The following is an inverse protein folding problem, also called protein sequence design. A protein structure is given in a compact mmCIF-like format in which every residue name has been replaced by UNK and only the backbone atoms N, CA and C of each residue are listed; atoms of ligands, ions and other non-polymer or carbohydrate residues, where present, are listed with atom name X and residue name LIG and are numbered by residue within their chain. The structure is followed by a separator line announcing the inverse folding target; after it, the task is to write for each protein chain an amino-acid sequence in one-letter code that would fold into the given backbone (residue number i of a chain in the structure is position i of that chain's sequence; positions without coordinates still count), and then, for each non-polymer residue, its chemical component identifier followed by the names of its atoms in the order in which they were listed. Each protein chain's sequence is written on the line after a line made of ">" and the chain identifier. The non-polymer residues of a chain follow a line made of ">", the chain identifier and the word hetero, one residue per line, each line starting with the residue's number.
data_IF_822282830645
#
_entry.id   IF_822282830645
#
_cell.length_a   1.000
_cell.length_b   1.000
_cell.length_c   1.000
_cell.angle_alpha   90.00
_cell.angle_beta   90.00
_cell.angle_gamma   90.00
#
_symmetry.space_group_name_H-M   'P 1'
#
loop_
_entity.id
_entity.type
_entity.pdbx_description
1 polymer ?
#
# COMPACT_ATOMS: atom_id res chain seq x y z
N UNK A 1 31.70 -22.57 24.87
CA UNK A 1 31.76 -20.79 24.65
C UNK A 1 31.09 -20.70 23.17
N UNK A 2 29.57 -20.73 23.35
CA UNK A 2 28.44 -20.30 24.04
C UNK A 2 27.07 -20.17 23.16
N UNK A 3 27.07 -21.04 22.75
CA UNK A 3 25.05 -21.44 23.19
C UNK A 3 24.51 -20.28 22.73
N UNK A 4 23.59 -20.19 21.33
CA UNK A 4 21.84 -20.31 21.49
C UNK A 4 21.92 -20.24 20.37
N UNK A 5 21.18 -21.20 19.66
CA UNK A 5 19.85 -21.62 20.27
C UNK A 5 18.66 -21.10 19.62
N UNK A 6 18.41 -21.69 18.18
CA UNK A 6 17.54 -21.73 16.86
C UNK A 6 16.34 -22.81 17.71
N UNK A 7 15.58 -22.08 17.88
CA UNK A 7 13.51 -22.86 18.40
C UNK A 7 12.75 -21.90 18.72
N UNK A 8 11.75 -22.32 18.42
CA UNK A 8 10.76 -22.19 17.62
C UNK A 8 9.43 -21.32 17.07
N UNK A 9 9.22 -21.00 15.41
CA UNK A 9 7.81 -20.49 15.53
C UNK A 9 7.21 -21.73 15.92
N UNK A 10 6.56 -20.84 17.25
CA UNK A 10 5.30 -21.29 18.02
C UNK A 10 3.91 -20.40 17.44
N UNK A 11 3.46 -20.59 16.78
CA UNK A 11 2.10 -20.46 16.29
C UNK A 11 1.22 -20.64 17.78
N UNK A 12 0.84 -19.57 18.42
CA UNK A 12 -0.25 -19.17 19.07
C UNK A 12 -1.29 -18.35 18.95
N UNK A 13 -2.12 -18.95 17.90
CA UNK A 13 -3.75 -19.33 18.07
C UNK A 13 -4.02 -19.43 19.21
N UNK A 14 -4.10 -18.57 20.20
CA UNK A 14 -4.93 -18.73 21.36
C UNK A 14 -5.75 -17.87 21.20
N UNK A 15 -7.49 -18.26 21.26
CA UNK A 15 -8.36 -17.93 21.54
C UNK A 15 -8.76 -16.58 22.21
N UNK A 16 -8.63 -15.41 22.05
CA UNK A 16 -9.45 -14.49 23.25
C UNK A 16 -10.24 -15.01 23.43
N UNK A 17 -9.85 -15.67 25.13
CA UNK A 17 -10.43 -15.69 26.72
C UNK A 17 -10.96 -13.90 26.87
N UNK A 18 -11.83 -13.85 26.45
CA UNK A 18 -12.59 -13.00 26.90
C UNK A 18 -12.56 -13.22 28.32
N UNK A 19 -11.97 -12.85 29.37
CA UNK A 19 -12.50 -12.93 30.51
C UNK A 19 -13.64 -12.17 30.60
N UNK A 20 -14.94 -12.87 30.34
CA UNK A 20 -16.37 -12.40 31.11
C UNK A 20 -16.09 -12.75 32.32
N UNK A 21 -15.51 -11.53 32.72
CA UNK A 21 -15.93 -11.79 34.47
C UNK A 21 -17.64 -11.92 34.21
N UNK A 22 -18.07 -13.29 35.11
CA UNK A 22 -19.75 -12.72 35.42
C UNK A 22 -19.90 -11.85 35.99
N UNK A 23 -20.61 -10.61 35.53
CA UNK A 23 -21.32 -10.40 36.34
C UNK A 23 -22.41 -11.24 37.09
N UNK A 24 -22.20 -11.76 37.80
CA UNK A 24 -23.46 -12.70 37.92
C UNK A 24 -24.11 -11.57 39.08
N UNK A 25 -25.01 -11.08 38.18
CA UNK A 25 -26.07 -10.41 39.08
C UNK A 25 -26.63 -11.58 39.91
N UNK A 26 -26.75 -11.21 40.79
CA UNK A 26 -26.94 -11.61 42.49
C UNK A 26 -27.95 -10.99 42.49
N UNK A 27 -29.53 -12.08 42.31
CA UNK A 27 -30.78 -11.16 42.61
C UNK A 27 -30.75 -10.32 43.90
N UNK A 28 -31.17 -9.70 44.47
CA UNK A 28 -31.55 -8.49 44.74
C UNK A 28 -31.63 -9.45 46.55
N UNK A 29 -31.34 -9.58 47.57
CA UNK A 29 -31.59 -10.32 48.67
C UNK A 29 -33.27 -10.02 48.91
N UNK A 30 -33.69 -11.56 48.68
CA UNK A 30 -35.30 -11.34 49.10
C UNK A 30 -34.75 -11.18 51.03
N UNK A 31 -35.44 -10.71 51.58
CA UNK A 31 -35.59 -10.65 53.58
C UNK A 31 -34.36 -10.67 53.68
N UNK A 32 -33.11 -10.15 54.23
CA UNK A 32 -31.95 -10.12 54.78
C UNK A 32 -32.07 -10.86 56.02
N UNK A 33 -32.70 -12.21 56.32
CA UNK A 33 -32.53 -13.37 57.35
C UNK A 33 -31.39 -13.57 57.69
N UNK A 34 -30.23 -12.90 58.74
CA UNK A 34 -29.00 -13.17 59.12
C UNK A 34 -29.42 -14.53 59.96
N UNK A 35 -29.56 -15.61 59.65
CA UNK A 35 -28.94 -16.61 60.74
C UNK A 35 -27.95 -16.51 61.33
N UNK A 36 -28.51 -16.03 62.91
CA UNK A 36 -27.71 -16.49 63.96
C UNK A 36 -27.97 -16.96 65.28
N UNK A 37 -27.77 -17.88 65.82
CA UNK A 37 -28.55 -19.05 66.65
C UNK A 37 -29.20 -18.30 67.11
N UNK A 38 -29.74 -16.83 67.96
CA UNK A 38 -30.04 -16.45 68.67
C UNK A 38 -31.15 -15.10 68.41
N UNK A 39 -32.38 -14.67 68.14
CA UNK A 39 -33.06 -13.96 68.25
C UNK A 39 -33.18 -13.06 66.83
N UNK A 40 -34.50 -13.08 65.99
CA UNK A 40 -34.53 -11.93 64.96
C UNK A 40 -34.50 -10.33 65.76
N UNK A 41 -33.24 -9.96 65.42
CA UNK A 41 -33.09 -8.43 65.50
C UNK A 41 -33.72 -7.77 64.37
N UNK A 42 -34.89 -7.43 63.94
CA UNK A 42 -35.53 -6.62 63.49
C UNK A 42 -34.82 -5.16 62.93
N UNK A 43 -34.10 -4.62 63.10
CA UNK A 43 -33.60 -3.40 62.51
C UNK A 43 -34.37 -2.48 62.08
N UNK A 44 -34.15 -1.27 62.73
CA UNK A 44 -35.43 -0.50 62.62
C UNK A 44 -35.65 -0.14 61.39
N UNK A 45 -36.65 0.25 60.28
CA UNK A 45 -37.06 0.91 59.12
C UNK A 45 -35.25 2.26 58.65
N UNK A 46 -35.25 2.97 60.18
CA UNK A 46 -34.45 4.21 59.97
C UNK A 46 -33.07 3.66 59.95
N UNK A 47 -32.71 2.57 61.05
CA UNK A 47 -31.22 2.26 60.83
C UNK A 47 -31.11 1.52 59.40
N UNK A 48 -31.93 0.44 58.69
CA UNK A 48 -31.17 -0.01 57.89
C UNK A 48 -31.57 1.30 56.45
N UNK A 49 -31.70 2.10 56.42
CA UNK A 49 -32.08 3.53 55.54
C UNK A 49 -30.83 4.07 55.42
N UNK A 50 -30.48 4.60 57.13
CA UNK A 50 -28.76 4.82 57.11
C UNK A 50 -27.70 4.08 56.65
N UNK A 51 -28.24 2.90 57.00
CA UNK A 51 -27.00 2.00 56.47
C UNK A 51 -26.43 1.96 54.93
N UNK A 52 -28.05 1.67 54.28
CA UNK A 52 -27.96 1.96 52.61
C UNK A 52 -27.46 3.27 52.46
N UNK A 53 -27.50 4.71 52.69
CA UNK A 53 -27.16 5.35 52.41
C UNK A 53 -25.51 6.00 52.64
N UNK A 54 -25.16 4.86 53.58
CA UNK A 54 -23.52 5.00 53.65
C UNK A 54 -22.91 4.16 52.60
N UNK A 55 -23.50 2.82 52.37
CA UNK A 55 -23.33 1.64 50.87
C UNK A 55 -23.10 2.59 49.67
N UNK A 56 -24.57 3.55 49.72
CA UNK A 56 -24.48 3.88 48.50
C UNK A 56 -23.30 5.10 48.15
N UNK A 57 -23.11 5.78 49.06
CA UNK A 57 -22.08 7.01 49.35
C UNK A 57 -20.39 6.19 49.38
N UNK A 58 -20.05 4.74 50.00
CA UNK A 58 -18.79 4.14 49.64
C UNK A 58 -18.86 3.35 48.23
N UNK A 59 -20.10 3.54 47.49
CA UNK A 59 -20.06 2.70 46.19
C UNK A 59 -19.54 3.99 45.05
N UNK A 60 -20.74 4.83 45.41
CA UNK A 60 -20.40 6.06 44.76
C UNK A 60 -18.67 6.91 44.50
N UNK A 61 -18.06 6.69 45.67
CA UNK A 61 -16.40 6.99 46.19
C UNK A 61 -15.72 6.17 45.27
N UNK A 62 -15.99 4.69 45.49
CA UNK A 62 -14.90 4.08 44.51
C UNK A 62 -15.56 3.79 43.01
N UNK A 63 -16.83 4.57 42.51
CA UNK A 63 -16.97 4.30 41.64
C UNK A 63 -16.19 5.44 40.71
N UNK A 64 -16.00 7.03 41.47
CA UNK A 64 -16.22 7.78 41.17
C UNK A 64 -13.76 7.53 41.08
N UNK A 65 -13.16 7.08 42.04
CA UNK A 65 -11.93 6.86 41.93
C UNK A 65 -11.68 5.80 40.62
N UNK A 66 -12.57 4.48 40.35
CA UNK A 66 -12.34 3.92 39.32
C UNK A 66 -12.55 4.80 37.90
N UNK A 67 -13.57 5.65 37.65
CA UNK A 67 -13.37 6.89 36.59
C UNK A 67 -12.60 7.14 36.64
N UNK A 68 -11.97 7.87 37.72
CA UNK A 68 -10.69 8.75 37.32
C UNK A 68 -9.83 8.33 36.86
N UNK A 69 -9.19 7.13 37.45
CA UNK A 69 -8.26 5.77 37.15
C UNK A 69 -7.70 5.22 35.42
N UNK A 70 -9.14 4.91 35.56
CA UNK A 70 -10.05 5.15 33.63
C UNK A 70 -9.27 6.21 33.07
N UNK A 71 -9.99 7.39 32.91
CA UNK A 71 -9.76 8.74 32.38
C UNK A 71 -8.04 8.82 32.77
N UNK A 72 -7.58 8.70 33.70
CA UNK A 72 -5.96 8.96 33.61
C UNK A 72 -5.28 7.75 32.88
N UNK A 73 -5.86 6.93 32.48
CA UNK A 73 -5.13 5.83 31.66
C UNK A 73 -5.91 5.84 30.42
N UNK A 74 -6.56 6.44 29.95
CA UNK A 74 -6.84 6.76 28.19
C UNK A 74 -6.24 8.06 27.70
N UNK A 75 -6.27 9.23 28.94
CA UNK A 75 -5.22 10.14 28.65
C UNK A 75 -3.91 9.44 28.21
N UNK A 76 -3.04 8.79 29.42
CA UNK A 76 -1.77 8.60 29.10
C UNK A 76 -2.28 7.90 27.83
N UNK A 77 -2.56 6.65 27.31
CA UNK A 77 -2.71 6.09 25.88
C UNK A 77 -2.97 7.32 24.75
N UNK A 78 -3.65 8.25 24.83
CA UNK A 78 -3.58 9.77 24.19
C UNK A 78 -3.18 10.27 24.14
N UNK A 79 -1.57 10.55 24.73
CA UNK A 79 -0.61 11.62 24.98
C UNK A 79 0.57 10.72 24.59
N UNK A 80 0.51 9.52 24.50
CA UNK A 80 2.02 8.43 24.38
C UNK A 80 1.13 8.40 22.26
N UNK A 81 -0.24 7.91 22.07
CA UNK A 81 -0.28 8.40 20.20
C UNK A 81 0.20 9.61 19.89
N UNK A 82 -0.40 10.41 20.66
CA UNK A 82 0.56 11.71 19.96
C UNK A 82 2.13 12.25 20.19
N UNK A 83 2.42 11.97 20.72
CA UNK A 83 3.80 11.46 20.65
C UNK A 83 4.17 10.90 19.23
N UNK A 84 4.04 9.62 19.39
CA UNK A 84 4.18 8.80 18.22
C UNK A 84 4.14 9.33 16.92
N UNK A 85 2.68 9.73 16.54
CA UNK A 85 2.43 11.00 15.75
C UNK A 85 2.96 11.92 15.32
N UNK A 86 3.74 12.76 16.20
CA UNK A 86 4.71 13.92 16.12
C UNK A 86 5.73 13.35 15.62
N UNK A 87 6.35 12.32 16.24
CA UNK A 87 7.85 11.23 15.61
C UNK A 87 7.69 10.91 14.37
N UNK A 88 6.61 10.56 14.15
CA UNK A 88 6.45 10.20 12.76
C UNK A 88 6.54 11.09 11.42
N UNK A 89 5.76 11.93 12.30
CA UNK A 89 5.64 13.43 11.05
C UNK A 89 7.07 14.18 10.72
N UNK A 90 7.66 14.05 12.08
CA UNK A 90 9.22 14.54 11.85
C UNK A 90 9.98 13.99 10.72
N UNK A 91 10.03 12.88 10.90
CA UNK A 91 10.56 11.64 10.30
C UNK A 91 10.17 12.00 8.65
N UNK A 92 8.84 11.82 8.32
CA UNK A 92 8.28 12.17 7.08
C UNK A 92 8.78 13.61 6.46
N UNK A 93 8.94 14.57 7.68
CA UNK A 93 9.62 15.78 6.97
C UNK A 93 11.28 15.61 7.02
N UNK A 94 11.36 15.08 7.44
CA UNK A 94 13.16 14.98 7.21
C UNK A 94 13.43 14.41 6.16
N UNK A 95 12.36 13.30 5.78
CA UNK A 95 12.29 12.31 4.37
C UNK A 95 12.53 13.75 3.41
N UNK A 96 10.96 14.30 3.42
CA UNK A 96 10.93 15.24 2.71
C UNK A 96 12.23 16.22 2.12
N UNK A 97 12.68 16.80 3.70
CA UNK A 97 13.57 17.64 3.14
C UNK A 97 14.93 16.99 2.60
N UNK A 98 15.16 15.55 2.63
CA UNK A 98 16.49 15.17 1.56
C UNK A 98 16.11 14.06 0.48
N UNK A 99 14.80 14.28 0.22
CA UNK A 99 14.01 14.01 -0.85
C UNK A 99 14.34 15.56 -1.90
N UNK A 100 13.63 16.81 -1.44
CA UNK A 100 14.31 18.04 -1.86
C UNK A 100 15.68 18.18 -2.45
N UNK A 101 17.05 18.74 -1.42
CA UNK A 101 18.02 18.41 -1.44
C UNK A 101 18.63 17.35 -2.59
N UNK A 102 18.55 16.11 -2.22
CA UNK A 102 18.61 15.02 -3.66
C UNK A 102 17.87 15.89 -4.83
N UNK A 103 17.07 16.19 -5.33
CA UNK A 103 16.61 16.95 -6.63
C UNK A 103 17.45 18.00 -7.01
N UNK A 104 17.38 18.63 -6.05
CA UNK A 104 18.60 19.62 -6.35
C UNK A 104 19.68 19.46 -6.80
N UNK A 105 20.43 18.67 -5.68
CA UNK A 105 21.51 17.84 -6.19
C UNK A 105 21.84 17.29 -7.48
N UNK A 106 20.35 17.06 -7.86
CA UNK A 106 20.52 15.92 -8.92
C UNK A 106 20.38 17.03 -10.29
N UNK A 107 19.70 18.34 -10.37
CA UNK A 107 19.53 19.36 -11.16
C UNK A 107 20.92 20.16 -11.03
N UNK A 108 21.28 20.33 -10.21
CA UNK A 108 23.03 20.88 -10.40
C UNK A 108 23.69 19.81 -11.15
N UNK A 109 23.62 18.76 -11.00
CA UNK A 109 23.96 18.05 -11.48
C UNK A 109 23.98 17.81 -13.35
N UNK A 110 22.86 17.65 -13.44
CA UNK A 110 22.28 18.17 -14.97
C UNK A 110 23.12 18.78 -15.67
N UNK A 111 22.28 20.42 -15.26
CA UNK A 111 23.02 21.50 -15.34
C UNK A 111 24.38 21.27 -15.82
N UNK A 112 25.24 20.74 -14.65
CA UNK A 112 26.79 20.83 -15.54
C UNK A 112 27.17 20.15 -16.40
N UNK A 113 25.98 18.92 -16.34
CA UNK A 113 26.95 17.93 -17.36
C UNK A 113 26.06 18.77 -18.94
N UNK A 114 25.39 19.24 -18.66
CA UNK A 114 24.42 20.40 -20.29
C UNK A 114 25.91 21.43 -20.62
N UNK A 115 26.17 21.89 -19.34
CA UNK A 115 27.60 22.79 -19.90
C UNK A 115 28.30 22.34 -20.47
N UNK A 116 28.95 21.29 -19.32
CA UNK A 116 30.33 20.29 -20.28
C UNK A 116 29.98 19.65 -21.66
N UNK A 117 28.67 19.09 -22.13
CA UNK A 117 28.51 18.90 -23.04
C UNK A 117 28.36 20.02 -24.63
N UNK A 118 27.82 21.21 -23.87
CA UNK A 118 27.98 22.17 -24.97
C UNK A 118 29.47 22.92 -25.15
N UNK A 119 30.21 23.15 -24.12
CA UNK A 119 31.54 23.56 -23.95
C UNK A 119 32.19 22.58 -25.14
N UNK A 120 32.01 21.29 -24.77
CA UNK A 120 33.04 19.96 -25.64
C UNK A 120 32.33 20.05 -27.41
N UNK A 121 30.93 20.56 -27.24
CA UNK A 121 30.76 20.45 -28.57
C UNK A 121 30.99 22.23 -29.32
N UNK A 122 31.57 23.34 -28.67
CA UNK A 122 31.78 24.40 -29.04
C UNK A 122 33.04 24.82 -29.42
N UNK A 123 34.10 23.59 -28.67
CA UNK A 123 35.91 22.97 -28.83
C UNK A 123 35.72 22.11 -30.30
N UNK A 124 34.83 21.33 -30.23
CA UNK A 124 34.68 20.63 -31.24
C UNK A 124 34.85 21.29 -32.78
N UNK A 125 33.78 22.64 -32.61
CA UNK A 125 33.43 23.26 -33.73
C UNK A 125 34.78 24.17 -34.01
N UNK A 126 35.28 24.83 -33.11
CA UNK A 126 36.26 25.55 -32.93
C UNK A 126 37.28 24.70 -33.64
N UNK A 127 38.08 23.50 -33.78
CA UNK A 127 38.83 22.73 -33.96
C UNK A 127 38.21 22.14 -35.52
N UNK A 128 37.02 21.91 -35.47
CA UNK A 128 36.90 21.68 -37.23
C UNK A 128 36.73 23.28 -38.30
N UNK A 129 36.70 24.34 -37.58
CA UNK A 129 36.79 25.65 -38.48
C UNK A 129 38.32 26.04 -38.31
N UNK A 130 39.41 25.58 -37.25
CA UNK A 130 40.60 25.30 -37.51
C UNK A 130 41.36 24.83 -38.70
N UNK A 131 40.77 23.49 -38.65
CA UNK A 131 41.50 22.30 -39.84
C UNK A 131 40.58 22.73 -41.07
N UNK A 132 39.64 23.28 -41.31
CA UNK A 132 38.30 23.84 -42.42
C UNK A 132 39.66 25.04 -42.55
N UNK A 133 40.30 25.80 -41.92
CA UNK A 133 40.90 26.98 -42.31
C UNK A 133 42.45 26.43 -42.84
N UNK A 134 42.90 25.63 -42.13
CA UNK A 134 44.38 24.84 -42.54
C UNK A 134 43.99 24.15 -44.06
N UNK A 135 43.01 23.51 -44.25
CA UNK A 135 42.59 22.48 -45.33
C UNK A 135 42.62 23.91 -46.41
N UNK A 136 42.19 24.72 -46.44
CA UNK A 136 42.10 26.01 -47.09
C UNK A 136 43.40 26.46 -47.59
N UNK A 137 44.53 27.01 -46.59
CA UNK A 137 45.97 27.30 -46.98
C UNK A 137 46.50 26.26 -47.48
N UNK A 138 46.03 24.95 -47.54
CA UNK A 138 46.73 23.68 -48.03
C UNK A 138 46.61 23.89 -49.54
N UNK A 139 45.67 23.78 -49.74
CA UNK A 139 44.75 23.82 -51.14
C UNK A 139 45.13 25.23 -51.83
N UNK A 140 45.58 26.16 -51.29
CA UNK A 140 45.81 27.36 -51.89
C UNK A 140 47.49 27.15 -51.94
N UNK A 141 48.05 26.59 -51.36
CA UNK A 141 49.52 25.98 -51.68
C UNK A 141 49.48 25.38 -52.80
N UNK A 142 49.05 24.02 -53.02
CA UNK A 142 49.29 23.36 -53.89
C UNK A 142 48.79 23.45 -55.13
N UNK A 143 47.38 24.74 -55.20
CA UNK A 143 47.64 25.59 -56.11
C UNK A 143 48.79 26.40 -57.00
N UNK A 144 49.06 26.52 -56.23
CA UNK A 144 50.59 27.78 -56.41
C UNK A 144 51.55 26.96 -56.69
N UNK A 145 51.92 25.88 -56.13
CA UNK A 145 52.89 24.39 -56.61
C UNK A 145 52.83 24.33 -57.82
N UNK A 146 51.69 23.81 -58.30
CA UNK A 146 50.96 23.05 -59.43
C UNK A 146 50.89 24.09 -60.57
N UNK A 147 50.53 25.63 -59.80
CA UNK A 147 51.07 26.31 -61.58
C UNK A 147 52.19 26.92 -61.77
N UNK A 148 53.23 26.43 -60.26
CA UNK A 148 54.92 26.80 -60.76
C UNK A 148 55.18 25.91 -61.65
N UNK A 149 54.91 24.13 -61.51
CA UNK A 149 55.02 23.25 -61.92
C UNK A 149 54.60 23.10 -63.73
N UNK A 150 53.38 23.57 -63.85
CA UNK A 150 53.04 23.96 -65.14
C UNK A 150 54.17 25.20 -66.18
N UNK A 151 54.47 25.96 -65.04
CA UNK A 151 55.59 27.11 -65.45
C UNK A 151 56.68 26.45 -66.14
N UNK A 152 57.21 25.61 -65.03
CA UNK A 152 58.42 24.63 -65.05
C UNK A 152 58.13 23.65 -66.59
N UNK A 153 57.15 23.08 -66.53
CA UNK A 153 57.08 22.22 -68.03
C UNK A 153 56.77 23.30 -69.05
N UNK A 154 56.27 24.17 -69.06
CA UNK A 154 56.38 25.13 -70.53
C UNK A 154 57.31 25.17 -70.69
N UNK A 155 58.29 25.81 -70.03
CA UNK A 155 60.09 26.37 -70.03
C UNK A 155 60.96 25.18 -70.03
N UNK A 156 60.26 23.53 -70.57
CA UNK A 156 60.60 22.74 -71.01
C UNK A 156 60.08 21.79 -71.48
N UNK A 157 59.96 22.29 -72.80
CA UNK A 157 60.09 21.48 -74.39
C UNK A 157 61.06 20.56 -74.50
N UNK A 158 61.04 19.03 -73.91
CA UNK A 158 61.74 18.22 -74.37
C UNK A 158 63.12 18.06 -74.00
N UNK A 159 63.40 17.92 -72.48
CA UNK A 159 65.02 17.97 -72.55
C UNK A 159 65.13 16.75 -70.59
N UNK A 160 66.05 15.60 -71.56
CA UNK A 160 66.16 15.15 -70.51
C UNK A 160 66.11 14.04 -69.85
N UNK A 161 65.78 13.07 -69.93
CA UNK A 161 65.63 11.54 -69.33
C UNK A 161 66.70 12.16 -67.91
N UNK A 162 66.53 11.57 -66.91
CA UNK A 162 67.69 12.29 -65.87
C UNK A 162 69.03 11.54 -65.68
N UNK A 163 70.05 12.24 -65.67
CA UNK A 163 71.03 11.91 -65.47
C UNK A 163 71.01 11.71 -64.27
N UNK A 164 70.60 10.38 -63.58
CA UNK A 164 70.76 9.53 -62.95
C UNK A 164 72.27 8.26 -62.87
N UNK A 165 72.75 8.71 -63.90
CA UNK A 165 74.44 8.29 -64.13
C UNK A 165 75.38 9.12 -63.27
N UNK A 166 75.15 10.01 -62.28
CA UNK A 166 75.67 10.75 -61.77
C UNK A 166 75.82 10.53 -60.05
N UNK A 167 74.90 9.62 -59.73
CA UNK A 167 74.93 9.24 -58.34
C UNK A 167 75.27 7.27 -58.08
N UNK A 168 74.79 7.32 -59.23
CA UNK A 168 75.35 5.64 -59.16
C UNK A 168 76.65 4.91 -60.02
N UNK A 169 77.80 4.95 -59.41
CA UNK A 169 79.47 4.60 -60.11
C UNK A 169 79.01 3.06 -60.55
N UNK A 170 78.56 2.44 -60.11
CA UNK A 170 78.42 0.92 -60.94
C UNK A 170 76.85 0.62 -61.46
N UNK A 171 76.61 -0.28 -61.95
CA UNK A 171 75.16 -1.34 -62.27
C UNK A 171 75.02 -1.86 -60.99
N UNK A 172 75.97 -2.61 -60.40
CA UNK A 172 75.83 -3.32 -58.90
C UNK A 172 75.13 -2.62 -58.08
N UNK A 173 75.38 -1.03 -57.71
CA UNK A 173 75.33 -0.39 -56.84
C UNK A 173 73.56 0.21 -57.50
N UNK A 174 73.25 0.29 -58.30
CA UNK A 174 71.98 0.21 -58.79
C UNK A 174 70.89 -0.79 -58.55
N UNK A 175 71.46 -2.05 -58.81
CA UNK A 175 70.45 -3.27 -58.26
C UNK A 175 70.56 -3.39 -57.28
N UNK A 176 71.02 -3.38 -55.97
CA UNK A 176 71.38 -3.12 -54.92
C UNK A 176 70.55 -2.62 -54.26
N UNK A 177 70.43 -1.21 -54.81
CA UNK A 177 69.37 0.21 -54.55
C UNK A 177 67.62 -0.60 -55.15
N UNK A 178 67.71 -1.02 -55.60
CA UNK A 178 65.98 -1.90 -56.04
C UNK A 178 66.09 -2.48 -55.56
N UNK A 179 66.70 -3.61 -55.28
CA UNK A 179 66.32 -4.69 -54.04
C UNK A 179 66.18 -4.14 -53.05
N UNK A 180 66.98 -3.22 -52.28
CA UNK A 180 66.34 -2.30 -50.97
C UNK A 180 65.12 -1.48 -51.24
N UNK A 181 64.83 -0.93 -51.68
CA UNK A 181 63.47 -0.82 -52.57
C UNK A 181 62.80 -1.45 -52.63
N UNK A 182 62.86 -2.48 -52.92
CA UNK A 182 61.52 -4.02 -53.47
C UNK A 182 61.54 -4.54 -52.13
N UNK A 183 62.59 -4.51 -51.22
CA UNK A 183 62.21 -5.17 -49.99
C UNK A 183 61.93 -4.34 -49.07
N UNK A 184 61.95 -2.96 -48.79
CA UNK A 184 60.98 -1.75 -48.28
C UNK A 184 59.79 -1.96 -48.29
N UNK A 185 58.92 -2.17 -50.22
CA UNK A 185 57.97 -2.08 -50.24
C UNK A 185 57.82 -3.41 -49.65
N UNK A 186 58.00 -4.35 -49.88
CA UNK A 186 57.82 -5.89 -49.22
C UNK A 186 57.42 -5.28 -48.05
N UNK A 187 58.11 -4.94 -46.93
CA UNK A 187 57.92 -4.79 -45.18
C UNK A 187 56.79 -3.88 -45.27
N UNK A 188 56.38 -2.41 -46.05
CA UNK A 188 55.51 -1.65 -45.97
C UNK A 188 54.13 -2.14 -45.91
N UNK A 189 54.43 -3.46 -47.12
CA UNK A 189 52.76 -4.15 -47.71
C UNK A 189 52.53 -5.15 -46.53
N UNK A 190 53.11 -5.67 -45.53
CA UNK A 190 53.20 -6.46 -44.58
C UNK A 190 52.65 -5.74 -43.08
N UNK A 191 53.33 -4.40 -42.94
CA UNK A 191 52.78 -3.37 -42.11
C UNK A 191 51.53 -3.04 -42.38
N UNK A 192 50.68 -2.31 -43.59
CA UNK A 192 49.91 -1.91 -43.85
C UNK A 192 48.71 -3.17 -43.70
N UNK A 193 49.26 -4.54 -44.20
CA UNK A 193 48.30 -6.09 -43.76
C UNK A 193 48.29 -6.25 -42.48
N UNK A 194 49.14 -6.16 -41.52
CA UNK A 194 49.01 -6.25 -40.23
C UNK A 194 48.37 -4.64 -39.45
N UNK A 195 48.53 -4.24 -39.77
CA UNK A 195 47.55 -2.99 -39.46
C UNK A 195 45.72 -3.12 -39.57
N UNK A 196 45.55 -3.57 -40.77
CA UNK A 196 44.42 -3.64 -41.57
C UNK A 196 43.85 -5.36 -40.43
N UNK A 197 44.70 -6.11 -39.86
CA UNK A 197 44.18 -7.04 -39.56
C UNK A 197 43.94 -6.58 -37.87
N UNK A 198 44.27 -5.90 -37.69
CA UNK A 198 44.30 -5.25 -35.93
C UNK A 198 42.96 -4.59 -36.19
N UNK A 199 42.62 -3.33 -37.04
CA UNK A 199 41.22 -2.89 -37.33
C UNK A 199 40.42 -3.53 -37.43
N UNK A 200 40.26 -4.75 -37.92
CA UNK A 200 39.28 -5.72 -38.20
C UNK A 200 39.06 -6.27 -37.18
N UNK A 201 40.18 -7.04 -36.15
CA UNK A 201 40.03 -7.32 -34.70
C UNK A 201 39.04 -6.59 -34.11
N UNK A 202 39.97 -4.85 -33.91
CA UNK A 202 39.02 -4.04 -33.04
C UNK A 202 37.85 -3.37 -33.32
N UNK A 203 37.52 -3.90 -34.64
CA UNK A 203 35.95 -3.60 -35.46
C UNK A 203 34.83 -5.02 -34.78
N UNK A 204 35.52 -5.97 -34.80
CA UNK A 204 35.02 -7.52 -34.45
C UNK A 204 34.81 -7.53 -32.49
N UNK A 205 35.60 -6.53 -31.94
CA UNK A 205 35.46 -6.61 -30.51
C UNK A 205 34.78 -5.68 -30.10
N UNK A 206 34.59 -4.31 -31.03
CA UNK A 206 32.93 -3.48 -30.61
C UNK A 206 32.11 -4.04 -30.93
N UNK A 207 31.87 -4.93 -31.82
CA UNK A 207 30.70 -5.23 -32.56
C UNK A 207 30.14 -6.07 -31.35
N UNK A 208 31.10 -7.08 -30.49
CA UNK A 208 30.93 -8.00 -29.53
C UNK A 208 30.44 -7.25 -28.66
N UNK A 209 31.19 -6.18 -28.10
CA UNK A 209 30.78 -5.14 -26.25
C UNK A 209 29.35 -4.77 -27.19
N UNK A 210 28.82 -4.66 -28.43
CA UNK A 210 28.17 -4.05 -28.30
C UNK A 210 26.74 -4.88 -28.43
N UNK A 211 26.56 -5.69 -29.21
CA UNK A 211 26.06 -6.87 -29.10
C UNK A 211 25.60 -7.25 -27.88
N UNK A 212 26.22 -7.44 -26.74
CA UNK A 212 26.66 -8.15 -24.94
C UNK A 212 25.89 -6.78 -24.36
N UNK A 213 26.38 -5.51 -24.66
CA UNK A 213 25.34 -4.94 -24.01
C UNK A 213 24.09 -4.87 -24.16
N UNK A 214 23.89 -4.73 -25.69
CA UNK A 214 22.71 -4.73 -26.05
C UNK A 214 21.63 -5.66 -25.17
N UNK A 215 22.54 -6.82 -25.55
CA UNK A 215 22.17 -7.81 -24.50
C UNK A 215 21.94 -8.06 -23.31
N UNK A 216 22.24 -7.47 -22.62
CA UNK A 216 22.17 -7.24 -21.22
C UNK A 216 20.75 -5.93 -21.05
N UNK A 217 20.78 -5.12 -21.95
CA UNK A 217 19.75 -4.13 -22.03
C UNK A 217 18.35 -4.78 -22.05
N UNK A 218 18.33 -5.34 -23.17
CA UNK A 218 17.00 -6.51 -23.20
C UNK A 218 16.53 -7.06 -21.91
N UNK A 219 17.74 -7.70 -21.47
CA UNK A 219 17.57 -8.77 -20.16
C UNK A 219 17.16 -8.11 -18.99
N UNK A 220 17.36 -6.61 -18.70
CA UNK A 220 16.79 -5.76 -17.41
C UNK A 220 15.48 -5.46 -17.99
N UNK A 221 15.68 -5.20 -19.54
CA UNK A 221 14.25 -4.35 -19.82
C UNK A 221 13.59 -5.55 -19.59
N UNK A 222 13.59 -7.05 -19.70
CA UNK A 222 12.41 -8.05 -19.74
C UNK A 222 12.46 -8.12 -18.20
N UNK A 223 13.16 -8.15 -17.32
CA UNK A 223 12.73 -8.03 -16.04
C UNK A 223 12.39 -7.04 -15.23
N UNK A 224 12.37 -5.61 -15.60
CA UNK A 224 11.41 -4.83 -15.30
C UNK A 224 9.94 -4.65 -15.71
N UNK A 225 9.82 -5.46 -17.01
CA UNK A 225 8.56 -5.72 -17.43
C UNK A 225 8.13 -6.63 -16.32
N UNK A 226 8.20 -7.87 -15.78
CA UNK A 226 7.60 -8.73 -15.27
C UNK A 226 7.72 -8.23 -13.90
N UNK A 227 8.60 -7.33 -13.40
CA UNK A 227 8.08 -6.83 -12.17
C UNK A 227 7.28 -5.96 -12.05
N UNK A 228 7.01 -5.45 -12.89
CA UNK A 228 5.71 -4.11 -13.42
C UNK A 228 4.81 -4.93 -13.60
N UNK A 229 4.27 -5.85 -14.24
CA UNK A 229 3.30 -7.12 -14.43
C UNK A 229 2.83 -7.70 -13.43
N UNK A 230 4.00 -8.14 -12.24
CA UNK A 230 3.63 -8.42 -10.93
C UNK A 230 2.83 -7.40 -9.82
N UNK A 231 3.47 -6.26 -9.69
CA UNK A 231 2.93 -4.91 -8.93
C UNK A 231 2.01 -4.63 -9.43
N UNK A 232 0.76 -4.47 -11.10
CA UNK A 232 -0.21 -4.29 -11.29
C UNK A 232 -1.21 -5.34 -11.03
N UNK A 233 -0.54 -6.25 -11.09
CA UNK A 233 -1.50 -8.39 -10.78
C UNK A 233 -1.95 -7.71 -8.96
N UNK A 234 -0.61 -7.29 -8.28
CA UNK A 234 -1.00 -7.32 -6.74
C UNK A 234 -2.00 -6.17 -6.62
N UNK A 235 -1.84 -5.30 -6.92
CA UNK A 235 -2.85 -3.43 -6.89
C UNK A 235 -3.74 -3.79 -7.63
N UNK A 236 -4.48 -4.79 -8.71
CA UNK A 236 -5.54 -5.45 -8.90
C UNK A 236 -6.50 -5.71 -8.10
N UNK A 237 -5.70 -6.84 -7.38
CA UNK A 237 -5.54 -7.52 -5.79
C UNK A 237 -6.55 -6.72 -5.29
N UNK A 238 -6.08 -6.06 -4.68
CA UNK A 238 -5.80 -5.15 -3.35
C UNK A 238 -7.48 -4.38 -3.36
N UNK A 239 -7.10 -3.87 -4.67
CA UNK A 239 -8.47 -2.48 -5.79
C UNK A 239 -9.54 -3.57 -5.66
N UNK A 240 -9.54 -5.13 -5.89
CA UNK A 240 -10.94 -6.28 -5.60
C UNK A 240 -11.39 -6.39 -4.53
N UNK A 241 -10.55 -6.46 -3.16
CA UNK A 241 -10.70 -6.64 -2.21
C UNK A 241 -11.28 -5.46 -1.31
N UNK A 242 -10.82 -4.28 -1.87
CA UNK A 242 -11.53 -3.32 -1.58
C UNK A 242 -12.76 -2.64 -1.74
N UNK A 243 -13.25 -3.16 -2.61
CA UNK A 243 -14.27 -2.69 -3.55
C UNK A 243 -15.09 -3.88 -3.05
N UNK A 244 -14.56 -5.32 -2.66
CA UNK A 244 -15.52 -6.09 -1.76
C UNK A 244 -16.25 -5.61 -0.25
N UNK A 245 -14.98 -5.37 0.31
CA UNK A 245 -15.00 -5.01 1.68
C UNK A 245 -15.75 -3.64 1.77
N UNK A 246 -15.79 -2.44 0.72
CA UNK A 246 -16.68 -1.31 0.81
C UNK A 246 -17.84 -1.61 0.60
N UNK A 247 -18.64 -3.22 -0.57
CA UNK A 247 -19.81 -3.02 -0.55
C UNK A 247 -19.84 -4.01 0.25
N UNK A 248 -19.93 -4.60 1.21
CA UNK A 248 -20.07 -5.66 2.58
C UNK A 248 -20.43 -4.55 3.46
N UNK A 249 -19.18 -3.38 3.35
CA UNK A 249 -19.77 -2.20 4.44
C UNK A 249 -20.69 -1.56 4.55
N UNK A 250 -21.15 -1.26 2.95
CA UNK A 250 -22.62 -0.72 2.58
C UNK A 250 -23.22 -1.23 2.92
N UNK A 251 -23.45 -3.03 2.69
CA UNK A 251 -24.73 -3.53 2.81
C UNK A 251 -24.96 -3.48 4.67
N UNK A 252 -24.18 -3.81 5.22
CA UNK A 252 -23.88 -3.83 6.45
C UNK A 252 -24.82 -2.43 7.30
N UNK A 253 -24.14 -1.49 6.84
CA UNK A 253 -24.67 0.18 7.25
C UNK A 253 -26.33 0.08 6.76
N UNK A 254 -26.58 -0.60 5.68
CA UNK A 254 -27.86 -0.37 5.19
C UNK A 254 -28.72 -1.57 6.15
N UNK A 255 -28.41 -2.34 6.58
CA UNK A 255 -28.58 -3.50 7.38
C UNK A 255 -29.18 -2.68 8.53
N UNK A 256 -27.91 -2.04 8.76
CA UNK A 256 -28.30 -1.44 10.75
C UNK A 256 -29.33 -0.34 10.53
N UNK A 257 -29.25 0.40 9.60
CA UNK A 257 -29.89 1.29 10.02
C UNK A 257 -31.18 0.67 9.74
N UNK A 258 -32.18 -0.24 8.78
CA UNK A 258 -32.80 -0.69 8.74
C UNK A 258 -33.54 -1.49 9.99
N UNK A 259 -32.51 -2.03 10.74
CA UNK A 259 -32.81 -2.63 12.25
C UNK A 259 -33.12 -1.62 13.25
N UNK A 260 -32.57 -0.35 13.35
CA UNK A 260 -32.54 0.98 14.07
C UNK A 260 -34.06 1.27 13.78
N UNK A 261 -34.31 0.90 12.47
CA UNK A 261 -35.73 1.97 12.02
C UNK A 261 -36.71 0.65 12.36
N UNK A 262 -36.52 0.05 12.35
CA UNK A 262 -37.19 -1.35 13.23
C UNK A 262 -37.64 -1.40 14.52
N UNK A 263 -36.31 -0.96 14.62
CA UNK A 263 -36.65 -0.86 16.64
C UNK A 263 -37.48 0.20 16.92
N UNK A 264 -37.25 1.43 16.19
CA UNK A 264 -37.92 2.87 16.45
C UNK A 264 -39.20 2.42 16.48
N UNK A 265 -40.17 2.16 15.30
CA UNK A 265 -41.02 1.87 14.85
C UNK A 265 -41.52 0.86 16.07
N UNK A 266 -40.77 0.12 16.21
CA UNK A 266 -41.53 -1.54 17.61
C UNK A 266 -41.71 -0.44 18.64
N UNK A 267 -40.62 0.45 19.21
CA UNK A 267 -41.00 1.44 20.24
C UNK A 267 -42.19 2.18 20.37
N UNK A 268 -42.25 3.02 19.23
CA UNK A 268 -43.23 4.36 19.13
C UNK A 268 -44.70 3.51 18.96
N UNK A 269 -44.52 2.07 18.01
CA UNK A 269 -46.08 1.24 18.65
C UNK A 269 -46.39 0.66 20.30
N UNK A 270 -45.12 0.31 20.57
CA UNK A 270 -45.33 -0.05 21.54
C UNK A 270 -46.10 1.00 22.82
N UNK A 271 -45.61 2.51 22.48
CA UNK A 271 -46.01 3.61 23.41
C UNK A 271 -47.18 3.97 23.00
N UNK A 272 -47.69 3.50 21.93
CA UNK A 272 -48.92 3.96 21.37
C UNK A 272 -50.58 2.93 22.06
N UNK A 273 -49.64 2.02 22.10
CA UNK A 273 -50.26 0.22 22.77
C UNK A 273 -50.70 0.72 24.54
N UNK A 274 -49.38 1.18 24.88
CA UNK A 274 -49.42 0.90 26.23
C UNK A 274 -50.16 2.54 26.97
N UNK A 275 -49.99 3.55 26.10
CA UNK A 275 -50.41 4.73 26.87
C UNK A 275 -52.12 4.36 27.47
N UNK A 276 -53.24 4.21 26.55
CA UNK A 276 -54.08 3.95 26.85
C UNK A 276 -54.20 3.11 28.00
N UNK A 277 -53.79 2.02 28.01
CA UNK A 277 -53.70 0.95 29.01
C UNK A 277 -53.61 1.24 30.22
N UNK A 278 -52.60 2.14 30.70
CA UNK A 278 -51.93 2.46 31.27
C UNK A 278 -51.05 1.55 32.59
N UNK A 279 -50.02 0.62 31.30
CA UNK A 279 -49.45 -0.44 31.94
C UNK A 279 -47.74 0.75 32.11
N UNK A 280 -47.66 0.31 33.48
CA UNK A 280 -46.19 0.88 33.64
C UNK A 280 -45.36 -0.27 33.50
N UNK A 281 -44.47 -0.69 31.83
CA UNK A 281 -43.77 -1.37 31.87
C UNK A 281 -42.45 -0.67 32.26
N UNK A 282 -41.74 -1.04 33.35
CA UNK A 282 -40.08 -0.93 33.65
C UNK A 282 -39.82 -1.62 32.06
N UNK A 283 -39.80 -1.43 30.71
CA UNK A 283 -39.20 -2.53 29.85
C UNK A 283 -38.13 -1.88 29.14
N UNK A 284 -36.60 -2.24 28.94
CA UNK A 284 -35.86 -1.64 28.38
C UNK A 284 -35.73 -1.18 27.10
N UNK A 285 -35.44 0.38 26.60
CA UNK A 285 -35.83 0.86 25.76
C UNK A 285 -35.34 0.29 24.46
N UNK A 286 -33.98 -0.88 24.50
CA UNK A 286 -33.42 -1.58 23.15
C UNK A 286 -33.71 -2.85 23.18
N UNK A 287 -34.71 -3.49 24.21
CA UNK A 287 -35.29 -4.99 24.20
C UNK A 287 -36.97 -5.06 23.47
N UNK A 288 -36.62 -4.96 22.17
CA UNK A 288 -36.87 -5.55 21.41
C UNK A 288 -38.56 -6.33 21.58
N UNK A 289 -37.93 -7.30 22.21
CA UNK A 289 -38.31 -9.22 21.90
C UNK A 289 -39.51 -8.42 22.95
N UNK A 290 -39.22 -7.88 24.30
CA UNK A 290 -39.81 -7.60 25.41
C UNK A 290 -40.93 -6.48 25.43
N UNK A 291 -40.82 -5.50 24.95
CA UNK A 291 -41.68 -4.96 23.99
C UNK A 291 -42.56 -5.13 23.56
N UNK A 292 -42.43 -6.40 22.38
CA UNK A 292 -43.45 -7.27 21.41
C UNK A 292 -44.42 -8.47 22.43
N UNK A 293 -43.43 -8.58 23.31
CA UNK A 293 -44.20 -9.94 24.54
C UNK A 293 -45.33 -8.85 25.36
N UNK A 294 -44.54 -8.00 25.90
CA UNK A 294 -45.64 -7.14 26.78
C UNK A 294 -46.89 -6.92 26.35
N UNK A 295 -46.61 -6.42 24.98
CA UNK A 295 -48.18 -6.04 23.71
C UNK A 295 -48.63 -7.42 23.81
N UNK A 296 -48.39 -8.41 23.26
CA UNK A 296 -48.99 -9.54 23.01
C UNK A 296 -49.69 -10.14 24.12
N UNK A 297 -49.14 -9.71 25.53
CA UNK A 297 -49.67 -10.33 26.60
C UNK A 297 -50.82 -9.73 26.95
N UNK A 298 -51.22 -8.29 27.22
CA UNK A 298 -51.68 -7.17 27.22
C UNK A 298 -53.07 -7.42 26.49
N UNK A 299 -52.79 -8.05 25.01
CA UNK A 299 -54.00 -8.14 24.04
C UNK A 299 -55.06 -8.87 24.38
N UNK A 300 -56.16 -8.58 24.58
CA UNK A 300 -57.56 -9.59 25.06
C UNK A 300 -58.17 -10.68 24.32
N UNK A 301 -57.48 -11.22 23.22
CA UNK A 301 -58.08 -11.26 22.28
C UNK A 301 -57.09 -13.33 21.97
N UNK A 302 -56.32 -13.58 23.30
CA UNK A 302 -55.45 -14.98 23.42
C UNK A 302 -55.06 -15.43 24.82
N UNK A 303 -56.58 -16.06 25.21
CA UNK A 303 -56.47 -16.87 26.58
C UNK A 303 -57.88 -17.17 26.68
N UNK A 304 -58.16 -18.27 26.20
CA UNK A 304 -59.22 -19.29 26.67
C UNK A 304 -58.72 -19.88 27.71
N UNK A 305 -59.46 -19.38 29.07
CA UNK A 305 -59.68 -19.94 30.54
C UNK A 305 -60.63 -19.29 31.52
N UNK A 306 -61.46 -19.85 31.89
CA UNK A 306 -62.52 -19.72 32.36
C UNK A 306 -62.30 -18.72 33.92
N UNK A 307 -63.61 -17.80 33.98
CA UNK A 307 -63.77 -17.46 35.58
C UNK A 307 -63.60 -16.13 36.32
N UNK A 308 -64.79 -15.27 36.39
CA UNK A 308 -64.88 -14.42 37.34
C UNK A 308 -64.56 -12.92 36.58
N UNK A 309 -66.11 -12.25 36.62
CA UNK A 309 -66.49 -11.13 36.92
C UNK A 309 -65.73 -9.30 36.81
N UNK A 310 -65.78 -8.73 35.51
CA UNK A 310 -65.97 -7.11 35.74
C UNK A 310 -64.99 -6.30 36.35
N UNK A 311 -64.93 -4.73 36.14
CA UNK A 311 -65.67 -4.29 34.37
C UNK A 311 -64.79 -3.64 33.83
N UNK A 312 -65.81 -3.22 32.68
CA UNK A 312 -65.37 -1.85 32.06
C UNK A 312 -64.60 -2.02 30.87
N UNK A 313 -64.93 -2.65 30.00
CA UNK A 313 -64.30 -2.43 27.99
C UNK A 313 -64.21 -0.62 27.48
N UNK A 314 -63.51 -0.32 28.11
CA UNK A 314 -63.65 0.90 27.25
C UNK A 314 -63.39 0.32 25.05
N UNK A 315 -64.42 0.34 24.54
CA UNK A 315 -64.04 0.44 23.32
C UNK A 315 -63.09 0.62 22.50
N UNK A 316 -61.69 -0.39 22.52
CA UNK A 316 -60.67 -0.25 21.67
C UNK A 316 -60.98 -0.10 20.09
N UNK A 317 -61.08 1.22 19.86
CA UNK A 317 -61.19 2.06 18.67
C UNK A 317 -60.93 1.11 17.09
N UNK A 318 -61.60 0.95 16.51
CA UNK A 318 -60.95 0.13 15.14
C UNK A 318 -59.35 0.52 14.70
N UNK A 319 -58.79 1.71 15.34
CA UNK A 319 -57.40 2.11 15.24
C UNK A 319 -56.58 1.25 16.34
N UNK A 320 -56.89 0.42 17.44
CA UNK A 320 -56.18 0.24 18.57
C UNK A 320 -56.15 -1.49 18.36
N UNK A 321 -57.30 -1.74 17.62
CA UNK A 321 -57.39 -3.27 17.04
C UNK A 321 -56.05 -3.33 15.70
N UNK A 322 -56.05 -2.30 15.12
CA UNK A 322 -55.15 -2.41 14.17
C UNK A 322 -53.89 -2.00 14.58
N UNK A 323 -53.08 -1.42 15.39
CA UNK A 323 -52.16 -1.35 16.07
C UNK A 323 -51.76 -2.69 16.49
N UNK A 324 -52.57 -3.30 17.12
CA UNK A 324 -52.29 -4.77 17.64
C UNK A 324 -51.55 -5.42 16.62
N UNK A 325 -52.70 -5.88 15.59
CA UNK A 325 -52.17 -6.80 14.18
C UNK A 325 -50.79 -6.11 13.57
N UNK A 326 -50.60 -5.12 13.43
CA UNK A 326 -49.82 -4.71 12.84
C UNK A 326 -48.05 -4.75 13.81
N UNK A 327 -48.70 -4.44 14.86
CA UNK A 327 -47.28 -5.44 15.89
C UNK A 327 -47.29 -7.15 15.81
N UNK A 328 -48.29 -7.86 15.51
CA UNK A 328 -48.27 -8.96 15.08
C UNK A 328 -47.42 -9.30 14.07
N UNK A 329 -47.48 -8.47 13.04
CA UNK A 329 -46.77 -8.69 11.59
C UNK A 329 -45.73 -8.66 11.68
N UNK A 330 -45.05 -7.21 12.59
CA UNK A 330 -43.69 -6.99 12.52
C UNK A 330 -42.87 -7.64 13.55
N UNK A 331 -43.55 -8.62 14.20
CA UNK A 331 -43.35 -9.57 15.39
C UNK A 331 -42.62 -10.48 13.94
N UNK A 332 -43.78 -10.83 13.55
CA UNK A 332 -43.30 -11.68 12.68
C UNK A 332 -42.37 -11.55 11.48
N UNK A 333 -41.89 -10.76 10.73
CA UNK A 333 -41.15 -9.67 10.29
C UNK A 333 -39.81 -9.79 10.85
N UNK A 334 -39.69 -9.48 12.33
CA UNK A 334 -38.06 -9.75 12.77
C UNK A 334 -38.00 -11.23 13.12
N UNK A 335 -38.68 -11.66 13.24
CA UNK A 335 -38.38 -13.29 13.30
C UNK A 335 -37.48 -13.81 12.13
N UNK A 336 -38.03 -13.36 10.97
CA UNK A 336 -37.49 -13.93 10.15
C UNK A 336 -36.16 -13.31 9.33
N UNK A 337 -36.09 -12.08 10.25
CA UNK A 337 -34.76 -11.11 9.53
C UNK A 337 -33.92 -11.79 10.32
N UNK A 338 -33.81 -12.87 11.36
CA UNK A 338 -32.65 -13.32 12.15
C UNK A 338 -31.44 -13.85 11.73
N UNK A 339 -30.05 -13.32 11.67
CA UNK A 339 -29.37 -14.07 11.11
C UNK A 339 -29.21 -15.58 10.64
N UNK A 340 -29.66 -16.11 9.81
CA UNK A 340 -28.75 -17.67 9.77
C UNK A 340 -27.89 -17.62 10.06
N UNK A 341 -27.27 -18.62 10.38
CA UNK A 341 -25.62 -18.16 10.84
C UNK A 341 -24.93 -18.26 9.70
N UNK A 342 -23.85 -17.73 9.28
CA UNK A 342 -23.10 -18.05 8.13
C UNK A 342 -22.65 -19.13 7.69
N UNK A 343 -22.96 -19.84 6.99
CA UNK A 343 -22.70 -21.07 6.82
C UNK A 343 -21.10 -20.72 6.01
N UNK A 344 -19.92 -21.92 6.68
CA UNK A 344 -18.75 -21.89 6.38
C UNK A 344 -18.51 -21.41 4.51
N UNK A 345 -17.84 -20.65 4.89
CA UNK A 345 -17.30 -19.74 3.15
C UNK A 345 -16.35 -20.34 2.63
N UNK A 346 -16.93 -21.16 1.47
CA UNK A 346 -15.71 -22.27 0.27
C UNK A 346 -14.66 -21.36 0.72
N UNK A 347 -13.34 -22.37 1.14
CA UNK A 347 -12.21 -22.19 1.18
C UNK A 347 -11.85 -21.19 -0.11
N UNK A 348 -10.70 -20.21 -0.48
CA UNK A 348 -10.16 -19.79 -1.14
C UNK A 348 -8.97 -20.86 -1.41
N UNK A 349 -9.83 -21.76 -2.69
CA UNK A 349 -8.36 -22.21 -3.76
C UNK A 349 -7.42 -21.74 -4.13
N UNK A 350 -6.55 -22.03 -3.18
CA UNK A 350 -4.88 -21.54 -3.18
C UNK A 350 -4.80 -22.17 -4.66
N UNK A 351 -4.84 -22.02 -5.76
CA UNK A 351 -4.20 -22.45 -7.33
C UNK A 351 -2.72 -22.04 -6.88
N UNK A 352 -2.07 -22.96 -6.18
CA UNK A 352 -0.83 -23.04 -6.63
C UNK A 352 -0.15 -23.15 -7.52
N UNK A 353 0.15 -22.14 -8.70
CA UNK A 353 0.72 -22.02 -9.92
C UNK A 353 2.05 -22.57 -9.62
N UNK A 354 2.08 -24.27 -9.81
CA UNK A 354 3.05 -24.84 -10.11
C UNK A 354 4.31 -24.56 -11.35
N UNK A 355 4.94 -23.56 -11.09
CA UNK A 355 6.07 -23.27 -12.24
C UNK A 355 7.42 -24.34 -11.96
N UNK A 356 7.03 -25.34 -12.74
CA UNK A 356 8.41 -26.37 -13.02
C UNK A 356 8.24 -26.90 -14.43
N UNK A 357 9.52 -26.35 -14.52
CA UNK A 357 10.68 -27.20 -15.87
C UNK A 357 9.92 -27.50 -17.14
N UNK A 358 10.21 -26.70 -18.21
CA UNK A 358 10.88 -26.92 -19.78
C UNK A 358 12.28 -27.03 -19.48
N UNK A 359 12.63 -27.66 -19.92
CA UNK A 359 14.24 -28.61 -20.32
C UNK A 359 14.96 -27.61 -21.32
#
# INVERSE_FOLDING_TARGET
>A
MGEQAWLPVLSSGGPCRVLLMPWRWVPPPGHSELHTAHGRMVLRPSTCLLLKRREVAEVERALRRQREVRFRQRMERLAQRRQQLDQREQRLRDVGLNFTAFLQASAVRQERALQRAAEARAQVAEQDAEAARLHQQLAGLQQHRDRLAQRLRSLHPAASEPPLAAQFQDVRSMLAHFEALLAMRAALVQEAEAGQERLVQGWARLRGYREETLGELLCIASERAQLHACLEAAHREVLQGESCWAHAQSTATEKTLLLAQLKLAVLNLFHLATAPLKVHADTALEDTEQQMDTVSAASPLGRGTRGRSCPRMAVASGSHLQVLLCMQDLAAICAELRPRQPGPCPAATSVHHRGATEP
#
